data_IF_035997059336
#
_entry.id   IF_035997059336
#
_cell.length_a   1.000
_cell.length_b   1.000
_cell.length_c   1.000
_cell.angle_alpha   90.00
_cell.angle_beta   90.00
_cell.angle_gamma   90.00
#
_symmetry.space_group_name_H-M   'P 1'
#
loop_
_entity.id
_entity.type
_entity.pdbx_description
1 polymer ?
#
# COMPACT_ATOMS: atom_id res chain seq x y z
N UNK A 1 37.57 41.08 -9.35
CA UNK A 1 36.85 39.96 -10.35
C UNK A 1 35.87 39.08 -9.35
N UNK A 2 34.77 39.21 -9.12
CA UNK A 2 34.10 38.63 -7.73
C UNK A 2 33.43 37.69 -8.77
N UNK A 3 33.38 36.48 -7.65
CA UNK A 3 32.29 35.05 -8.56
C UNK A 3 30.90 35.74 -8.29
N UNK A 4 30.33 34.90 -9.71
CA UNK A 4 28.73 35.02 -9.82
C UNK A 4 28.27 33.99 -8.94
N UNK A 5 27.04 34.36 -7.99
CA UNK A 5 26.38 33.36 -7.15
C UNK A 5 25.94 32.21 -8.21
N UNK A 6 25.89 30.82 -7.55
CA UNK A 6 25.59 29.83 -7.87
C UNK A 6 23.82 29.79 -8.42
N UNK A 7 23.41 29.38 -9.73
CA UNK A 7 22.03 29.11 -9.55
C UNK A 7 21.52 28.07 -8.42
N UNK A 8 20.61 29.24 -7.73
CA UNK A 8 19.05 27.90 -6.72
C UNK A 8 18.83 26.86 -6.87
N UNK A 9 19.12 25.34 -6.47
CA UNK A 9 17.97 24.45 -7.09
C UNK A 9 17.05 24.69 -6.95
N UNK A 10 16.01 24.76 -8.05
CA UNK A 10 14.53 24.69 -8.44
C UNK A 10 13.98 23.36 -7.31
N UNK A 11 13.18 23.48 -6.38
CA UNK A 11 12.85 22.32 -5.70
C UNK A 11 11.76 21.65 -6.77
N UNK A 12 11.74 20.70 -7.24
CA UNK A 12 10.40 20.19 -8.21
C UNK A 12 9.08 20.74 -8.08
N UNK A 13 8.47 21.27 -8.78
CA UNK A 13 7.34 21.94 -9.14
C UNK A 13 6.65 20.89 -8.90
N UNK A 14 6.02 21.44 -7.33
CA UNK A 14 4.67 20.13 -6.84
C UNK A 14 3.46 20.08 -7.73
N UNK A 15 2.53 19.78 -7.87
CA UNK A 15 1.63 19.56 -9.22
C UNK A 15 0.85 20.50 -8.45
N UNK A 16 0.35 21.64 -9.35
CA UNK A 16 -0.66 22.68 -8.75
C UNK A 16 -2.12 22.02 -7.97
N UNK A 17 -2.04 21.71 -7.38
CA UNK A 17 -3.86 21.26 -6.83
C UNK A 17 -3.69 20.55 -5.13
N UNK A 18 -2.66 20.32 -4.64
CA UNK A 18 -2.41 19.86 -3.37
C UNK A 18 -1.39 20.47 -2.47
N UNK A 19 -2.06 20.69 -1.51
CA UNK A 19 -0.92 21.50 -0.27
C UNK A 19 -1.49 20.39 0.52
N UNK A 20 -2.42 19.92 1.32
CA UNK A 20 -2.22 19.25 2.22
C UNK A 20 -3.46 18.64 2.80
N UNK A 21 -3.87 17.17 2.82
CA UNK A 21 -5.53 16.87 3.11
C UNK A 21 -5.21 15.83 4.51
N UNK A 22 -6.18 16.22 5.31
CA UNK A 22 -6.52 15.30 6.45
C UNK A 22 -7.53 14.69 6.77
N UNK A 23 -7.87 13.39 6.77
CA UNK A 23 -8.75 12.00 7.01
C UNK A 23 -8.85 11.80 8.37
N UNK A 24 -10.09 12.06 8.83
CA UNK A 24 -10.44 11.45 10.16
C UNK A 24 -11.46 10.43 10.19
N UNK A 25 -10.71 9.28 10.56
CA UNK A 25 -12.03 8.06 10.67
C UNK A 25 -12.72 8.02 11.26
N UNK A 26 -14.39 7.80 10.77
CA UNK A 26 -15.88 8.09 11.43
C UNK A 26 -15.73 6.68 12.76
N UNK A 27 -14.87 5.46 12.39
CA UNK A 27 -15.15 4.14 13.14
C UNK A 27 -13.84 4.04 14.36
N UNK A 28 -13.21 4.32 13.96
CA UNK A 28 -11.92 4.29 14.82
C UNK A 28 -11.34 6.22 15.81
N UNK A 29 -11.76 6.95 14.77
CA UNK A 29 -11.43 8.31 15.00
C UNK A 29 -10.11 8.77 14.64
N UNK A 30 -9.31 7.60 13.85
CA UNK A 30 -8.22 7.90 13.61
C UNK A 30 -7.81 9.14 12.72
N UNK A 31 -6.62 9.71 13.17
CA UNK A 31 -6.47 10.88 12.01
C UNK A 31 -5.08 10.88 11.05
N UNK A 32 -5.57 11.06 9.85
CA UNK A 32 -3.93 11.02 8.91
C UNK A 32 -4.17 12.08 8.28
N UNK A 33 -2.76 12.51 7.63
CA UNK A 33 -2.61 13.48 7.15
C UNK A 33 -1.62 13.19 5.60
N UNK A 34 -2.13 13.91 5.13
CA UNK A 34 -1.18 13.64 3.62
C UNK A 34 -0.91 14.73 2.23
N UNK A 35 0.43 14.32 2.08
CA UNK A 35 1.09 16.08 1.43
C UNK A 35 0.52 15.74 0.31
N UNK A 36 0.58 14.74 -0.68
CA UNK A 36 0.16 14.34 -1.79
C UNK A 36 -0.98 14.02 -2.14
N UNK A 37 -2.10 13.56 -3.31
CA UNK A 37 -3.41 13.41 -3.35
C UNK A 37 -3.30 11.64 -3.37
N UNK A 38 -2.13 10.79 -4.02
CA UNK A 38 -1.63 9.93 -3.90
C UNK A 38 -1.15 9.27 -2.72
N UNK A 39 -0.70 9.91 -2.06
CA UNK A 39 -0.30 9.62 -0.99
C UNK A 39 -1.86 9.39 0.22
N UNK A 40 -2.74 10.36 0.32
CA UNK A 40 -4.13 10.29 0.99
C UNK A 40 -4.67 9.23 0.58
N UNK A 41 -4.95 9.06 -1.02
CA UNK A 41 -5.27 7.83 -1.44
C UNK A 41 -5.15 6.36 -0.98
N UNK A 42 -3.87 5.92 -0.75
CA UNK A 42 -3.76 5.32 -0.36
C UNK A 42 -3.46 5.23 1.04
N UNK A 43 -2.93 5.90 1.52
CA UNK A 43 -3.53 5.88 3.19
C UNK A 43 -4.73 5.46 3.70
N UNK A 44 -5.89 6.10 3.23
CA UNK A 44 -7.23 6.26 3.23
C UNK A 44 -7.84 5.00 2.80
N UNK A 45 -7.63 4.54 1.69
CA UNK A 45 -7.71 3.10 0.97
C UNK A 45 -6.99 2.09 1.95
N UNK A 46 -6.08 1.99 2.39
CA UNK A 46 -5.67 0.84 3.03
C UNK A 46 -5.58 0.68 4.62
N UNK A 47 -6.47 2.07 4.89
CA UNK A 47 -7.48 2.36 6.51
C UNK A 47 -8.62 1.58 6.30
N UNK A 48 -9.49 2.16 5.37
CA UNK A 48 -10.55 1.59 5.00
C UNK A 48 -10.49 -0.29 4.90
N UNK A 49 -9.30 -0.65 4.04
CA UNK A 49 -9.17 -1.96 3.52
C UNK A 49 -8.64 -3.23 5.38
N UNK A 50 -8.19 -2.27 6.33
CA UNK A 50 -7.84 -2.58 7.64
C UNK A 50 -9.18 -2.86 8.45
N UNK A 51 -10.07 -1.75 8.34
CA UNK A 51 -11.61 -2.41 8.79
C UNK A 51 -11.77 -3.07 8.45
N UNK A 52 -12.17 -3.18 7.12
CA UNK A 52 -13.02 -4.23 6.53
C UNK A 52 -12.60 -5.98 6.55
N UNK A 53 -11.18 -5.97 6.98
CA UNK A 53 -10.23 -7.03 7.22
C UNK A 53 -10.87 -7.25 8.61
N UNK A 54 -10.85 -6.30 9.68
CA UNK A 54 -11.25 -6.42 11.34
C UNK A 54 -12.37 -6.81 11.17
N UNK A 55 -13.01 -6.37 11.08
CA UNK A 55 -15.16 -6.15 10.91
C UNK A 55 -15.26 -8.44 10.31
N UNK A 56 -14.24 -8.81 9.37
CA UNK A 56 -14.28 -10.16 9.09
C UNK A 56 -13.86 -11.02 10.32
N UNK A 57 -13.03 -10.88 10.90
CA UNK A 57 -12.51 -12.03 11.81
C UNK A 57 -13.17 -12.14 13.36
N UNK A 58 -13.00 -13.16 13.29
CA UNK A 58 -13.48 -14.11 14.79
C UNK A 58 -12.84 -12.95 15.97
N UNK A 59 -13.29 -13.24 17.33
CA UNK A 59 -12.20 -12.98 18.70
C UNK A 59 -11.09 -13.65 18.59
N UNK A 60 -11.21 -15.01 18.14
CA UNK A 60 -9.52 -15.52 17.82
C UNK A 60 -8.91 -15.48 16.89
N UNK A 61 -9.01 -15.33 15.97
CA UNK A 61 -8.53 -14.61 14.86
C UNK A 61 -7.85 -13.26 15.37
N UNK A 62 -9.03 -12.11 15.31
CA UNK A 62 -8.43 -10.33 15.83
C UNK A 62 -7.07 -10.99 17.09
N UNK A 63 -7.08 -11.74 17.92
CA UNK A 63 -6.33 -11.99 19.34
C UNK A 63 -4.84 -12.40 18.51
N UNK A 64 -5.26 -13.52 17.78
CA UNK A 64 -3.90 -13.91 16.76
C UNK A 64 -3.17 -13.24 16.00
N UNK A 65 -4.07 -12.72 15.39
CA UNK A 65 -3.61 -11.22 14.37
C UNK A 65 -2.52 -10.80 14.86
N UNK A 66 -3.52 -9.82 15.78
CA UNK A 66 -3.20 -8.63 16.51
C UNK A 66 -1.55 -8.99 17.63
N UNK A 67 -1.36 -10.34 17.76
CA UNK A 67 -0.26 -10.84 18.28
C UNK A 67 1.22 -10.77 17.50
N UNK A 68 0.98 -11.38 16.52
CA UNK A 68 1.41 -11.66 15.03
C UNK A 68 2.11 -10.29 14.63
N UNK A 69 1.31 -9.30 14.40
CA UNK A 69 1.01 -7.98 14.12
C UNK A 69 2.56 -7.17 14.93
N UNK A 70 2.27 -7.47 16.21
CA UNK A 70 3.24 -7.15 17.40
C UNK A 70 4.58 -7.63 16.94
N UNK A 71 4.90 -8.74 16.78
CA UNK A 71 6.18 -9.43 16.24
C UNK A 71 6.84 -8.65 14.77
N UNK A 72 6.36 -8.52 14.25
CA UNK A 72 6.13 -8.27 12.59
C UNK A 72 6.72 -6.83 12.67
N UNK A 73 5.93 -5.87 13.76
CA UNK A 73 6.22 -4.91 13.58
C UNK A 73 7.30 -4.21 14.43
N UNK A 74 7.66 -4.97 15.48
CA UNK A 74 9.27 -4.61 15.98
C UNK A 74 10.29 -5.20 15.18
N UNK A 75 10.35 -5.91 13.96
CA UNK A 75 11.51 -6.68 13.30
C UNK A 75 11.15 -5.88 11.39
N UNK A 76 11.71 -5.35 11.47
CA UNK A 76 11.28 -4.59 9.61
C UNK A 76 11.68 -6.12 8.60
N UNK A 77 12.76 -7.52 9.35
CA UNK A 77 13.12 -8.09 8.78
C UNK A 77 12.59 -8.93 8.55
N UNK A 78 11.77 -9.56 9.57
CA UNK A 78 10.21 -10.38 9.37
C UNK A 78 9.10 -10.20 8.77
N UNK A 79 9.12 -8.58 8.79
CA UNK A 79 7.59 -8.69 7.67
C UNK A 79 8.12 -8.47 6.52
N UNK A 80 9.70 -8.16 5.95
CA UNK A 80 10.02 -8.27 4.35
C UNK A 80 9.88 -10.08 4.08
N UNK A 81 10.33 -10.80 5.21
CA UNK A 81 10.21 -12.27 4.70
C UNK A 81 9.14 -13.10 5.01
N UNK A 82 7.83 -12.05 5.44
CA UNK A 82 6.35 -12.82 5.69
C UNK A 82 5.93 -12.93 4.13
N UNK A 83 6.13 -11.33 3.60
CA UNK A 83 5.65 -10.83 2.49
C UNK A 83 6.56 -11.60 1.16
N UNK A 84 7.53 -12.03 1.36
CA UNK A 84 8.10 -12.72 0.21
C UNK A 84 7.70 -14.14 0.40
N UNK A 85 7.13 -15.01 1.44
CA UNK A 85 6.54 -15.83 1.43
C UNK A 85 5.16 -15.82 0.58
N UNK A 86 4.02 -14.79 0.89
CA UNK A 86 3.04 -14.33 0.60
C UNK A 86 3.17 -14.44 -0.91
N UNK A 87 3.96 -13.73 -1.37
CA UNK A 87 4.41 -13.89 -2.98
C UNK A 87 4.51 -14.78 -3.79
N UNK A 88 5.65 -15.63 -3.38
CA UNK A 88 5.42 -16.95 -3.50
C UNK A 88 4.48 -18.03 -3.20
N UNK A 89 2.94 -18.21 -2.69
CA UNK A 89 2.12 -18.42 -2.27
C UNK A 89 1.05 -18.20 -3.75
N UNK A 90 1.55 -16.68 -4.09
CA UNK A 90 -0.06 -15.82 -4.88
C UNK A 90 -0.06 -17.38 -6.26
N UNK A 91 -1.12 -17.21 -6.21
CA UNK A 91 -1.57 -18.03 -7.44
C UNK A 91 -0.71 -17.19 -8.89
N UNK A 92 -0.03 -18.53 -9.81
CA UNK A 92 0.89 -17.61 -10.74
C UNK A 92 0.05 -17.66 -11.79
N UNK A 93 -0.06 -16.66 -13.13
CA UNK A 93 -1.02 -16.81 -13.84
C UNK A 93 -0.72 -18.02 -14.33
N UNK A 94 -1.36 -18.83 -15.06
CA UNK A 94 -1.80 -20.32 -15.84
C UNK A 94 -1.14 -19.54 -17.22
N UNK A 95 -0.35 -19.80 -18.04
CA UNK A 95 -0.41 -19.85 -19.03
C UNK A 95 -1.02 -20.44 -19.98
N UNK A 96 -2.00 -19.27 -20.63
CA UNK A 96 -2.83 -20.12 -21.51
C UNK A 96 -3.82 -21.23 -21.71
N UNK A 97 -4.74 -21.63 -21.41
CA UNK A 97 -5.96 -22.41 -21.96
C UNK A 97 -5.71 -22.52 -22.90
N UNK A 98 -5.30 -23.39 -23.67
CA UNK A 98 -4.81 -23.52 -25.31
C UNK A 98 -6.81 -23.02 -26.22
N UNK A 99 -7.25 -21.72 -26.63
CA UNK A 99 -8.33 -21.51 -27.55
C UNK A 99 -8.36 -22.95 -28.66
N UNK A 100 -9.79 -23.83 -28.03
CA UNK A 100 -10.02 -24.54 -28.63
C UNK A 100 -10.26 -23.82 -29.75
N UNK A 101 -10.57 -22.93 -30.52
CA UNK A 101 -10.91 -22.81 -31.89
C UNK A 101 -9.55 -22.66 -32.75
N UNK A 102 -8.36 -22.70 -32.16
CA UNK A 102 -7.28 -22.63 -33.15
C UNK A 102 -6.71 -23.92 -34.02
N UNK A 103 -7.44 -25.03 -33.80
CA UNK A 103 -7.79 -25.70 -34.88
C UNK A 103 -8.62 -25.89 -36.16
N UNK A 104 -7.80 -24.83 -37.03
CA UNK A 104 -8.81 -24.60 -38.36
C UNK A 104 -8.03 -25.99 -39.17
N UNK A 105 -8.63 -27.13 -39.60
CA UNK A 105 -7.72 -27.81 -40.35
C UNK A 105 -8.06 -26.86 -42.24
N UNK A 106 -6.71 -27.31 -42.67
CA UNK A 106 -6.14 -27.08 -43.86
C UNK A 106 -6.95 -27.66 -45.06
#
# INVERSE_FOLDING_TARGET
>A
MSPRPAPRSSRPASVPGWDQATFRCGLCGARRTASTETEYVRVVSAHRDAHAVFDKLNAIERDGMGSILRVLLEDVALSTELLALIDQDAPKPQAGTPDPRSRRPS
#
